data_IF_688285220020
#
_entry.id   IF_688285220020
#
_cell.length_a   1.000
_cell.length_b   1.000
_cell.length_c   1.000
_cell.angle_alpha   90.00
_cell.angle_beta   90.00
_cell.angle_gamma   90.00
#
_symmetry.space_group_name_H-M   'P 1'
#
loop_
_entity.id
_entity.type
_entity.pdbx_description
1 polymer ?
#
# COMPACT_ATOMS: atom_id res chain seq x y z
N UNK A 1 -21.42 -23.18 11.96
CA UNK A 1 -20.16 -22.44 11.15
C UNK A 1 -20.33 -21.25 12.03
N UNK A 2 -19.27 -20.44 11.75
CA UNK A 2 -19.49 -19.50 12.94
C UNK A 2 -20.17 -18.11 12.30
N UNK A 3 -20.52 -17.35 12.92
CA UNK A 3 -21.36 -15.85 12.67
C UNK A 3 -20.09 -15.31 11.63
N UNK A 4 -18.83 -15.46 11.88
CA UNK A 4 -17.68 -14.80 11.49
C UNK A 4 -17.53 -15.14 10.04
N UNK A 5 -17.58 -16.43 9.95
CA UNK A 5 -17.18 -17.25 8.78
C UNK A 5 -18.23 -17.09 7.69
N UNK A 6 -19.44 -17.13 8.27
CA UNK A 6 -20.91 -16.76 7.58
C UNK A 6 -21.05 -15.43 6.88
N UNK A 7 -20.70 -14.48 7.90
CA UNK A 7 -20.59 -13.03 7.18
C UNK A 7 -19.41 -13.05 6.23
N UNK A 8 -18.12 -13.37 6.84
CA UNK A 8 -17.10 -13.10 5.85
C UNK A 8 -17.88 -13.76 3.89
N UNK A 9 -17.99 -15.23 4.32
CA UNK A 9 -18.79 -15.25 2.65
C UNK A 9 -19.31 -14.76 1.88
N UNK A 10 -20.31 -13.90 2.64
CA UNK A 10 -21.32 -13.26 2.10
C UNK A 10 -20.64 -11.80 1.63
N UNK A 11 -19.49 -11.23 2.54
CA UNK A 11 -19.03 -9.63 1.83
C UNK A 11 -18.04 -10.58 1.16
N UNK A 12 -17.30 -11.86 0.78
CA UNK A 12 -16.34 -12.33 -0.34
C UNK A 12 -17.16 -11.90 -1.39
N UNK A 13 -18.37 -12.84 -1.42
CA UNK A 13 -19.79 -12.54 -2.44
C UNK A 13 -19.74 -11.05 -3.29
N UNK A 14 -19.71 -10.45 -2.30
CA UNK A 14 -19.99 -8.88 -2.54
C UNK A 14 -18.78 -8.07 -3.17
N UNK A 15 -18.06 -8.46 -2.77
CA UNK A 15 -16.66 -7.70 -3.00
C UNK A 15 -15.75 -8.51 -4.22
N UNK A 16 -15.84 -9.70 -4.56
CA UNK A 16 -15.84 -10.64 -6.00
C UNK A 16 -16.84 -10.12 -7.42
N UNK A 17 -17.81 -9.72 -6.99
CA UNK A 17 -18.62 -9.17 -7.90
C UNK A 17 -18.87 -7.93 -8.44
N UNK A 18 -18.04 -6.78 -7.37
CA UNK A 18 -17.36 -5.50 -7.37
C UNK A 18 -16.20 -5.83 -8.20
N UNK A 19 -15.19 -6.67 -7.77
CA UNK A 19 -13.79 -6.69 -8.58
C UNK A 19 -14.05 -7.54 -10.04
N UNK A 20 -14.88 -8.18 -10.34
CA UNK A 20 -15.63 -8.65 -11.23
C UNK A 20 -16.01 -7.68 -12.78
N UNK A 21 -16.77 -6.49 -11.99
CA UNK A 21 -17.50 -5.69 -12.48
C UNK A 21 -16.35 -4.76 -13.41
N UNK A 22 -15.73 -4.10 -12.75
CA UNK A 22 -14.46 -3.38 -12.95
C UNK A 22 -13.64 -4.11 -13.89
N UNK A 23 -12.98 -5.47 -13.50
CA UNK A 23 -12.16 -6.08 -14.30
C UNK A 23 -12.40 -6.40 -15.27
N UNK A 24 -13.73 -6.69 -15.53
CA UNK A 24 -14.10 -7.47 -17.20
C UNK A 24 -14.40 -6.18 -18.06
N UNK A 25 -13.93 -4.90 -18.01
CA UNK A 25 -13.80 -4.00 -18.63
C UNK A 25 -12.21 -3.62 -18.38
N UNK A 26 -11.46 -3.98 -18.59
CA UNK A 26 -10.22 -3.33 -18.47
C UNK A 26 -9.39 -1.91 -18.87
N UNK A 27 -9.33 -2.25 -20.51
CA UNK A 27 -9.30 -0.91 -21.18
C UNK A 27 -10.36 0.24 -20.78
N UNK A 28 -10.91 0.15 -20.74
CA UNK A 28 -12.32 1.26 -20.08
C UNK A 28 -11.78 1.89 -18.79
N UNK A 29 -11.35 0.84 -17.49
CA UNK A 29 -10.93 1.46 -16.36
C UNK A 29 -9.55 1.92 -16.29
N UNK A 30 -8.37 1.46 -17.23
CA UNK A 30 -7.70 2.17 -17.48
C UNK A 30 -7.16 3.57 -17.81
N UNK A 31 -8.50 3.24 -19.16
CA UNK A 31 -8.57 4.79 -19.66
C UNK A 31 -8.81 5.91 -18.93
N UNK A 32 -10.21 5.81 -17.64
CA UNK A 32 -10.28 6.06 -16.83
C UNK A 32 -9.41 6.88 -16.10
N UNK A 33 -8.90 5.86 -15.08
CA UNK A 33 -7.54 6.17 -14.22
C UNK A 33 -6.63 7.18 -14.84
N UNK A 34 -6.35 6.52 -16.12
CA UNK A 34 -5.86 7.37 -16.81
C UNK A 34 -5.85 8.91 -16.74
N UNK A 35 -6.59 9.70 -17.66
CA UNK A 35 -7.52 10.82 -17.31
C UNK A 35 -7.65 11.04 -16.12
N UNK A 36 -7.95 10.52 -15.25
CA UNK A 36 -8.45 11.13 -13.78
C UNK A 36 -6.55 11.58 -13.41
N UNK A 37 -5.90 10.67 -13.31
CA UNK A 37 -4.44 10.97 -13.47
C UNK A 37 -3.88 12.21 -13.76
N UNK A 38 -3.81 12.57 -15.37
CA UNK A 38 -2.93 13.54 -15.91
C UNK A 38 -3.85 14.64 -15.56
N UNK A 39 -4.94 14.29 -15.44
CA UNK A 39 -5.70 16.16 -15.01
C UNK A 39 -5.92 16.31 -13.92
N UNK A 40 -5.39 15.81 -12.83
CA UNK A 40 -5.13 15.97 -11.16
C UNK A 40 -3.78 16.41 -11.49
N UNK A 41 -2.60 15.45 -12.15
CA UNK A 41 -1.26 15.90 -11.59
C UNK A 41 -0.98 17.39 -12.92
N UNK A 42 -1.84 17.56 -13.47
CA UNK A 42 -1.14 18.74 -14.92
C UNK A 42 -0.16 19.94 -13.74
N UNK A 43 -1.14 20.40 -12.73
CA UNK A 43 -0.44 21.54 -12.32
C UNK A 43 0.70 21.29 -11.61
N UNK A 44 1.12 20.21 -11.02
CA UNK A 44 2.52 19.93 -10.77
C UNK A 44 3.70 20.40 -11.43
N UNK A 45 5.07 20.42 -10.52
CA UNK A 45 6.14 20.84 -11.22
C UNK A 45 6.57 19.60 -12.50
N UNK A 46 5.49 17.94 -12.04
CA UNK A 46 6.33 17.14 -13.23
C UNK A 46 5.21 17.17 -14.52
N UNK A 47 3.61 17.79 -13.97
CA UNK A 47 2.98 17.77 -14.90
C UNK A 47 3.19 19.01 -15.51
N UNK A 48 3.84 20.14 -15.56
CA UNK A 48 4.42 21.03 -16.37
C UNK A 48 5.11 20.74 -17.21
N UNK A 49 6.64 20.31 -16.65
CA UNK A 49 7.75 19.74 -17.32
C UNK A 49 7.26 18.75 -18.77
N UNK A 50 6.19 17.79 -18.09
CA UNK A 50 5.51 17.41 -19.62
C UNK A 50 4.38 17.05 -20.32
N UNK A 51 3.98 18.98 -20.01
CA UNK A 51 2.63 19.21 -20.89
C UNK A 51 1.64 18.20 -20.78
N UNK A 52 1.39 18.36 -19.35
CA UNK A 52 0.24 17.20 -19.09
C UNK A 52 -1.29 17.81 -19.68
N UNK A 53 -1.21 19.23 -19.47
CA UNK A 53 -2.06 20.46 -20.37
C UNK A 53 -2.74 19.80 -22.13
N UNK A 54 -1.48 19.18 -22.43
CA UNK A 54 -1.83 18.73 -24.08
C UNK A 54 -2.08 17.39 -23.85
N UNK A 55 -1.88 16.77 -23.29
CA UNK A 55 -2.26 14.74 -23.16
C UNK A 55 -3.54 14.64 -23.20
N UNK A 56 -4.15 14.05 -24.29
CA UNK A 56 -5.27 13.66 -24.05
C UNK A 56 -5.01 12.36 -25.38
N UNK A 57 -4.11 11.75 -25.43
CA UNK A 57 -4.33 10.50 -25.85
C UNK A 57 -3.03 9.82 -24.96
N UNK A 58 -2.93 8.25 -24.84
CA UNK A 58 -2.06 7.20 -24.69
C UNK A 58 -0.30 7.48 -25.16
N UNK A 59 -0.94 7.92 -26.34
CA UNK A 59 0.49 8.29 -27.66
C UNK A 59 0.72 9.33 -27.20
N UNK A 60 0.43 10.80 -26.83
CA UNK A 60 0.57 12.04 -26.29
C UNK A 60 1.14 11.91 -25.01
N UNK A 61 0.76 11.00 -24.31
CA UNK A 61 1.93 10.40 -22.83
C UNK A 61 3.29 9.31 -23.04
N UNK A 62 3.05 8.82 -24.00
CA UNK A 62 4.24 8.36 -24.41
C UNK A 62 5.30 9.45 -25.15
N UNK A 63 4.96 10.03 -25.71
CA UNK A 63 5.56 11.31 -26.81
C UNK A 63 6.41 12.05 -25.70
N UNK A 64 5.62 12.51 -24.32
CA UNK A 64 5.87 13.62 -23.34
C UNK A 64 6.51 12.88 -21.90
N UNK A 65 6.52 11.83 -21.61
CA UNK A 65 6.68 11.44 -20.52
C UNK A 65 7.55 9.74 -20.55
N UNK A 66 8.95 9.83 -20.47
CA UNK A 66 9.81 8.99 -20.81
C UNK A 66 9.81 8.01 -19.86
N UNK A 67 10.08 6.62 -20.15
CA UNK A 67 10.30 5.76 -18.80
C UNK A 67 11.48 6.21 -18.31
N UNK A 68 11.61 5.87 -16.91
CA UNK A 68 12.60 6.47 -15.70
C UNK A 68 12.67 5.22 -14.73
N UNK A 69 14.19 4.99 -14.04
CA UNK A 69 14.13 4.92 -13.29
C UNK A 69 13.76 5.97 -11.77
N UNK A 70 14.42 5.42 -10.61
CA UNK A 70 14.35 6.09 -9.15
C UNK A 70 15.67 7.41 -9.31
N UNK A 71 16.57 7.13 -10.17
CA UNK A 71 17.37 8.12 -9.80
C UNK A 71 17.29 9.08 -11.10
N UNK A 72 16.62 9.11 -12.20
CA UNK A 72 16.06 10.06 -13.37
C UNK A 72 15.04 10.80 -12.27
N UNK A 73 14.51 10.09 -11.46
CA UNK A 73 12.69 10.62 -10.71
C UNK A 73 13.83 11.68 -9.40
N UNK A 74 15.19 11.39 -9.32
CA UNK A 74 15.67 11.99 -8.34
C UNK A 74 15.26 13.59 -7.50
N UNK A 75 15.51 14.26 -8.51
CA UNK A 75 15.52 15.22 -8.60
C UNK A 75 14.11 15.61 -7.68
N UNK A 76 13.04 15.47 -8.36
CA UNK A 76 11.78 15.66 -8.16
C UNK A 76 11.69 15.12 -6.79
N UNK A 77 11.82 13.84 -6.10
CA UNK A 77 11.99 12.96 -4.61
C UNK A 77 12.31 14.08 -3.99
N UNK A 78 13.85 14.46 -4.25
CA UNK A 78 14.56 15.12 -3.38
C UNK A 78 13.86 16.93 -2.91
N UNK A 79 13.13 17.22 -3.98
CA UNK A 79 12.04 18.84 -3.58
C UNK A 79 11.24 18.47 -2.65
N UNK A 80 10.43 17.11 -3.05
CA UNK A 80 9.34 16.73 -1.92
C UNK A 80 10.04 16.40 -0.51
N UNK A 81 11.06 15.65 -0.69
CA UNK A 81 11.97 15.62 0.79
C UNK A 81 12.20 16.89 1.41
N UNK A 82 12.75 17.63 0.40
CA UNK A 82 13.07 19.07 1.20
C UNK A 82 11.85 19.73 1.46
N UNK A 83 10.64 19.43 1.10
CA UNK A 83 9.32 19.91 1.75
C UNK A 83 8.51 20.69 0.56
N UNK A 84 9.19 20.63 -0.46
CA UNK A 84 8.35 21.26 -1.39
C UNK A 84 6.88 20.63 -1.70
N UNK A 85 5.95 20.91 -2.20
CA UNK A 85 4.36 20.33 -2.46
C UNK A 85 4.24 20.73 -4.33
N UNK A 86 3.34 20.22 -4.00
CA UNK A 86 2.78 20.00 -6.33
C UNK A 86 4.29 19.87 -7.10
N UNK A 87 4.91 18.55 -6.47
CA UNK A 87 6.26 18.30 -7.33
C UNK A 87 5.72 17.19 -8.57
N UNK A 88 5.04 15.86 -7.78
CA UNK A 88 5.21 15.00 -8.93
C UNK A 88 3.81 14.37 -8.60
N UNK A 89 2.83 15.03 -7.33
CA UNK A 89 1.30 14.80 -7.17
C UNK A 89 0.90 16.26 -6.32
N UNK A 90 -0.32 16.67 -6.52
CA UNK A 90 -0.57 17.74 -5.63
C UNK A 90 -0.65 17.37 -4.12
N UNK A 91 0.00 18.60 -3.46
CA UNK A 91 -0.14 18.64 -2.25
C UNK A 91 1.62 17.66 -1.49
N UNK A 92 1.62 17.81 -0.73
CA UNK A 92 2.51 16.79 0.24
C UNK A 92 2.13 15.67 0.19
N UNK A 93 2.99 14.23 0.22
CA UNK A 93 2.52 12.92 0.46
C UNK A 93 2.29 12.88 2.01
N UNK A 94 1.48 12.33 2.47
CA UNK A 94 1.35 11.89 3.81
C UNK A 94 2.71 10.78 4.79
N UNK A 95 2.95 10.37 3.44
CA UNK A 95 4.28 9.58 3.96
C UNK A 95 5.53 9.50 3.51
N UNK A 96 6.87 8.78 3.34
CA UNK A 96 7.77 8.62 2.68
C UNK A 96 8.34 6.98 3.10
N UNK A 97 7.93 6.63 1.88
CA UNK A 97 8.26 5.09 2.60
C UNK A 97 9.79 4.61 1.95
N UNK A 98 10.41 4.38 2.94
CA UNK A 98 12.04 4.24 2.77
C UNK A 98 12.09 2.54 2.71
N UNK A 99 12.60 2.32 1.15
CA UNK A 99 13.24 1.27 0.78
C UNK A 99 14.74 0.95 1.29
N UNK A 100 15.38 -0.08 1.50
CA UNK A 100 16.25 -0.32 1.75
C UNK A 100 17.58 -0.93 0.32
N UNK A 101 17.72 0.60 -0.32
CA UNK A 101 18.38 0.47 -2.00
C UNK A 101 19.67 0.66 -1.10
N UNK A 102 20.85 -0.55 -2.12
CA UNK A 102 22.07 -0.33 -2.29
C UNK A 102 22.95 0.96 -3.12
N UNK A 103 24.22 1.00 -2.92
CA UNK A 103 24.79 1.68 -3.62
C UNK A 103 24.61 3.37 -3.87
N UNK A 104 22.84 3.63 -3.99
CA UNK A 104 22.95 4.83 -3.81
C UNK A 104 22.26 5.99 -3.22
N UNK A 105 22.26 5.15 -1.89
CA UNK A 105 21.62 5.64 -0.37
C UNK A 105 20.34 5.75 -0.39
N UNK A 106 19.20 5.87 0.39
CA UNK A 106 17.82 5.41 0.88
C UNK A 106 17.28 6.10 -0.35
N UNK A 107 16.09 5.46 -0.87
CA UNK A 107 14.98 5.73 -1.82
C UNK A 107 13.39 6.28 -0.99
N UNK A 108 13.39 7.12 -1.40
CA UNK A 108 11.78 7.72 -0.68
C UNK A 108 10.71 7.93 -1.13
N UNK A 109 9.98 6.67 -1.39
CA UNK A 109 8.45 6.56 -2.12
C UNK A 109 7.70 7.45 -1.64
N UNK A 110 7.17 8.44 -2.35
CA UNK A 110 6.01 9.32 -1.76
C UNK A 110 4.62 8.35 -1.56
N UNK A 111 3.69 8.07 -0.59
CA UNK A 111 2.44 7.27 -0.31
C UNK A 111 1.63 8.87 0.03
N UNK A 112 0.67 8.89 -1.30
CA UNK A 112 -0.47 9.92 -0.91
C UNK A 112 -1.73 9.76 -0.26
N UNK A 113 -2.21 10.81 0.32
CA UNK A 113 -3.83 10.32 0.76
C UNK A 113 -4.64 9.34 0.03
N UNK A 114 -4.58 9.57 -0.99
CA UNK A 114 -5.64 8.74 -2.38
C UNK A 114 -4.80 7.42 -1.83
N UNK A 115 -3.98 6.82 -1.95
CA UNK A 115 -3.12 5.39 -2.40
C UNK A 115 -3.26 5.17 -1.14
N UNK A 116 -3.32 5.43 0.34
CA UNK A 116 -3.16 4.78 1.28
C UNK A 116 -4.14 4.12 1.61
N UNK A 117 -5.81 4.21 1.06
CA UNK A 117 -6.65 3.39 1.80
C UNK A 117 -6.48 2.04 0.94
N UNK A 118 -6.27 1.97 -0.49
CA UNK A 118 -5.45 1.21 -1.01
C UNK A 118 -5.13 -0.53 -0.90
N UNK A 119 -3.92 0.19 0.10
CA UNK A 119 -2.70 -1.37 0.80
C UNK A 119 -4.04 -1.62 1.47
N UNK A 120 -4.53 -1.18 2.31
CA UNK A 120 -5.74 -2.10 3.35
C UNK A 120 -6.46 -2.79 2.07
N UNK A 121 -7.12 -1.63 1.35
CA UNK A 121 -8.05 -2.83 0.46
C UNK A 121 -7.79 -3.90 -0.19
N UNK A 122 -6.48 -3.79 -1.21
CA UNK A 122 -6.00 -4.89 -1.89
C UNK A 122 -5.70 -6.02 -0.76
N UNK A 123 -5.10 -5.99 0.15
CA UNK A 123 -4.85 -6.92 1.72
C UNK A 123 -6.39 -7.67 2.19
N UNK A 124 -7.17 -6.76 2.11
CA UNK A 124 -8.38 -7.20 2.67
C UNK A 124 -8.80 -8.22 1.28
N UNK A 125 -8.63 -7.36 0.11
CA UNK A 125 -9.80 -7.52 -1.38
C UNK A 125 -9.29 -10.17 -1.78
N UNK A 126 -7.54 -10.11 -1.46
CA UNK A 126 -7.09 -10.70 -1.54
C UNK A 126 -7.53 -11.75 -1.01
N UNK A 127 -8.18 -12.12 0.29
CA UNK A 127 -8.62 -13.00 0.97
C UNK A 127 -9.96 -13.03 1.08
N UNK A 128 -10.70 -12.05 0.55
CA UNK A 128 -11.91 -12.31 0.30
C UNK A 128 -12.80 -12.52 -1.30
N UNK A 129 -11.53 -12.91 -2.14
CA UNK A 129 -11.57 -13.02 -3.35
C UNK A 129 -10.89 -14.86 -3.22
N UNK A 130 -10.32 -14.93 -2.04
CA UNK A 130 -10.07 -16.71 -2.12
C UNK A 130 -10.80 -17.13 -1.58
N UNK A 131 -11.84 -16.49 0.14
CA UNK A 131 -13.19 -16.77 -0.02
C UNK A 131 -14.49 -17.55 -0.87
N UNK A 132 -14.10 -16.36 -1.94
CA UNK A 132 -15.35 -16.38 -2.79
C UNK A 132 -15.02 -17.36 -3.89
N UNK A 133 -14.15 -17.86 -4.21
CA UNK A 133 -13.20 -18.60 -5.17
C UNK A 133 -13.45 -20.18 -4.57
N UNK A 134 -12.97 -20.29 -3.43
CA UNK A 134 -12.86 -22.17 -2.57
C UNK A 134 -13.93 -22.28 -1.56
N UNK A 135 -14.86 -21.10 -1.37
CA UNK A 135 -16.04 -21.03 -0.21
C UNK A 135 -15.35 -21.53 1.36
N UNK A 136 -13.79 -21.57 1.20
CA UNK A 136 -13.57 -21.82 2.75
C UNK A 136 -13.16 -20.51 3.71
N UNK A 137 -13.46 -20.44 4.77
CA UNK A 137 -13.88 -19.30 5.67
C UNK A 137 -13.34 -19.77 6.70
N UNK A 138 -12.95 -20.92 7.31
CA UNK A 138 -13.11 -21.32 8.99
C UNK A 138 -11.74 -20.67 9.00
N UNK A 139 -10.88 -20.34 7.70
CA UNK A 139 -9.10 -19.72 8.94
C UNK A 139 -9.68 -17.96 9.67
N UNK A 140 -10.72 -17.39 9.50
CA UNK A 140 -10.87 -16.12 9.54
C UNK A 140 -11.30 -16.09 11.28
N UNK A 141 -11.63 -17.23 11.61
CA UNK A 141 -11.68 -17.40 13.25
C UNK A 141 -10.48 -17.96 13.91
N UNK A 142 -9.37 -17.76 13.29
CA UNK A 142 -7.98 -17.93 13.77
C UNK A 142 -7.24 -16.62 13.90
N UNK A 143 -5.77 -16.68 14.24
CA UNK A 143 -5.31 -15.55 14.75
C UNK A 143 -4.52 -15.58 12.82
N UNK A 144 -3.95 -14.40 12.65
CA UNK A 144 -2.74 -14.30 11.42
C UNK A 144 -1.31 -13.93 11.99
N UNK A 145 -0.44 -14.40 11.34
CA UNK A 145 1.15 -13.68 11.38
C UNK A 145 1.05 -12.82 10.22
N UNK A 146 1.30 -11.37 10.37
CA UNK A 146 1.88 -10.54 9.56
C UNK A 146 3.17 -10.22 9.42
N UNK A 147 4.33 -10.54 8.98
CA UNK A 147 5.47 -10.24 9.07
C UNK A 147 5.93 -9.02 8.30
N UNK A 148 6.15 -8.32 9.35
CA UNK A 148 6.14 -6.39 8.52
C UNK A 148 7.40 -5.67 9.28
N UNK A 149 7.97 -4.73 8.68
CA UNK A 149 8.94 -4.26 8.67
C UNK A 149 8.29 -2.97 10.34
N UNK A 150 9.46 -2.48 10.95
CA UNK A 150 9.11 -1.42 12.15
C UNK A 150 7.88 -0.24 11.62
N UNK A 151 7.19 -0.50 12.67
CA UNK A 151 6.20 0.55 12.53
C UNK A 151 7.01 1.35 12.94
N UNK A 152 7.62 2.10 13.45
CA UNK A 152 8.14 3.06 14.12
C UNK A 152 8.79 4.21 12.93
N UNK A 153 7.83 5.24 13.41
CA UNK A 153 8.27 6.65 11.70
C UNK A 153 9.16 7.75 12.59
N UNK A 154 9.66 7.95 11.65
CA UNK A 154 10.42 9.54 12.12
C UNK A 154 9.77 10.40 10.78
N UNK A 155 10.13 11.74 11.26
CA UNK A 155 9.95 13.01 10.63
C UNK A 155 10.76 13.38 9.73
N UNK A 156 10.68 14.07 8.55
CA UNK A 156 11.23 14.61 7.52
C UNK A 156 11.20 15.67 6.94
N UNK A 157 10.97 16.35 7.49
CA UNK A 157 10.69 18.14 7.13
C UNK A 157 8.91 18.35 7.10
N UNK A 158 7.99 17.68 8.00
CA UNK A 158 6.99 17.91 8.14
C UNK A 158 6.33 16.60 7.41
N UNK A 159 6.90 15.67 7.27
CA UNK A 159 6.50 14.27 6.65
C UNK A 159 6.90 13.17 7.13
N UNK A 160 6.24 12.04 7.70
CA UNK A 160 6.44 10.82 8.55
C UNK A 160 7.18 9.99 7.25
N UNK A 161 8.06 9.23 7.95
CA UNK A 161 9.03 8.44 7.30
C UNK A 161 8.91 7.00 8.36
N UNK A 162 9.15 5.95 6.96
CA UNK A 162 8.98 4.74 7.59
C UNK A 162 9.22 3.65 7.11
N UNK A 163 9.25 2.40 6.94
CA UNK A 163 9.00 1.03 5.72
C UNK A 163 7.12 1.23 5.66
N UNK A 164 7.35 0.66 4.23
CA UNK A 164 5.76 0.81 3.61
C UNK A 164 4.69 -0.45 4.84
N UNK A 165 5.28 -1.18 5.37
CA UNK A 165 4.36 -2.34 5.96
C UNK A 165 4.68 -2.06 7.22
N UNK A 166 5.40 -1.11 7.92
CA UNK A 166 5.52 -0.08 9.01
C UNK A 166 4.15 0.73 9.37
N UNK A 167 4.71 2.05 8.13
CA UNK A 167 3.44 3.09 8.04
C UNK A 167 2.25 2.04 7.64
N UNK A 168 1.35 1.03 6.85
CA UNK A 168 0.09 0.61 6.61
C UNK A 168 0.07 -0.21 7.65
N UNK A 169 0.02 -0.25 9.06
CA UNK A 169 0.05 -1.16 10.41
C UNK A 169 -0.52 0.34 10.63
N UNK A 170 -0.32 1.16 10.73
CA UNK A 170 -1.09 2.54 11.83
C UNK A 170 -2.55 2.86 10.93
N UNK A 171 -3.17 2.10 9.69
CA UNK A 171 -4.42 2.14 9.01
C UNK A 171 -4.91 0.86 9.12
N UNK A 172 -4.48 -0.22 10.01
CA UNK A 172 -5.49 -1.02 10.36
C UNK A 172 -6.04 -1.17 10.74
N UNK A 173 -7.92 -0.92 10.63
CA UNK A 173 -8.67 -1.00 11.27
C UNK A 173 -8.54 -1.54 13.08
N UNK A 174 -8.91 -0.77 13.98
CA UNK A 174 -8.61 -2.14 15.47
C UNK A 174 -9.00 -3.31 15.88
N UNK A 175 -10.19 -3.63 14.85
CA UNK A 175 -10.83 -4.85 14.78
C UNK A 175 -10.28 -6.17 14.06
N UNK A 176 -9.69 -5.61 13.38
CA UNK A 176 -9.02 -6.63 12.40
C UNK A 176 -7.37 -6.39 13.24
N UNK A 177 -6.84 -5.22 14.03
CA UNK A 177 -5.72 -5.67 14.92
C UNK A 177 -5.44 -6.46 16.26
N UNK A 178 -6.72 -6.91 16.65
CA UNK A 178 -6.89 -7.99 17.58
C UNK A 178 -6.67 -9.29 17.37
N UNK A 179 -7.41 -10.02 15.83
CA UNK A 179 -6.64 -11.01 15.37
C UNK A 179 -5.21 -11.01 14.92
N UNK A 180 -4.58 -9.87 14.63
CA UNK A 180 -2.72 -9.65 14.19
C UNK A 180 -1.76 -10.24 15.09
N UNK A 181 -0.89 -10.72 14.78
CA UNK A 181 0.42 -10.97 15.37
C UNK A 181 1.30 -10.59 14.35
N UNK A 182 2.45 -10.44 14.89
CA UNK A 182 3.00 -10.14 16.20
C UNK A 182 2.90 -8.81 17.03
N UNK A 183 2.97 -8.40 18.62
CA UNK A 183 2.01 -7.34 18.78
C UNK A 183 3.38 -6.34 18.81
N UNK A 184 2.81 -4.90 18.59
CA UNK A 184 3.28 -3.92 18.70
C UNK A 184 4.86 -4.14 18.47
N UNK A 185 5.08 -4.35 20.23
CA UNK A 185 6.39 -4.36 21.04
C UNK A 185 7.58 -5.30 20.09
N UNK A 186 6.90 -6.62 19.61
CA UNK A 186 7.81 -7.08 18.74
C UNK A 186 8.04 -7.18 17.36
N UNK A 187 7.25 -6.29 16.81
CA UNK A 187 7.11 -5.57 15.73
C UNK A 187 8.11 -4.53 15.40
N UNK A 188 8.98 -3.56 16.72
CA UNK A 188 9.73 -2.75 16.53
C UNK A 188 10.70 -3.30 16.99
N UNK A 189 10.90 -4.56 17.05
CA UNK A 189 12.43 -5.91 17.39
C UNK A 189 13.36 -5.57 15.85
N UNK A 190 14.55 -4.29 16.05
CA UNK A 190 15.23 -4.31 14.38
C UNK A 190 15.91 -5.52 14.14
N UNK A 191 16.49 -6.40 15.28
CA UNK A 191 17.24 -7.55 14.87
C UNK A 191 16.43 -8.66 14.45
N UNK A 192 16.35 -9.03 13.22
CA UNK A 192 15.53 -10.27 12.68
C UNK A 192 15.81 -11.53 13.14
N UNK A 193 16.83 -12.08 13.62
CA UNK A 193 16.75 -13.00 14.72
C UNK A 193 15.98 -13.11 15.68
N UNK A 194 16.39 -12.46 16.75
CA UNK A 194 15.51 -11.58 17.68
C UNK A 194 14.13 -11.60 17.53
N UNK A 195 13.81 -11.01 16.79
CA UNK A 195 12.71 -10.59 15.86
C UNK A 195 11.69 -12.04 15.85
N UNK A 196 12.23 -12.93 15.24
CA UNK A 196 11.46 -14.35 14.50
C UNK A 196 11.32 -15.34 15.90
N UNK A 197 12.41 -14.77 16.82
CA UNK A 197 12.01 -15.87 18.33
C UNK A 197 10.96 -15.20 19.01
N UNK A 198 10.75 -13.71 19.35
CA UNK A 198 9.50 -13.02 19.94
C UNK A 198 8.55 -13.42 19.27
N UNK A 199 8.00 -13.59 17.54
CA UNK A 199 7.18 -14.04 17.30
C UNK A 199 6.71 -15.72 17.42
N UNK A 200 8.06 -16.28 17.24
CA UNK A 200 6.99 -17.51 17.70
C UNK A 200 7.18 -17.81 19.16
N UNK A 201 7.56 -17.39 20.13
CA UNK A 201 6.85 -17.39 21.79
C UNK A 201 5.55 -16.51 21.50
N UNK A 202 5.20 -15.71 21.06
CA UNK A 202 3.80 -14.54 20.86
C UNK A 202 2.58 -15.77 20.25
N UNK A 203 3.55 -16.78 19.37
CA UNK A 203 1.98 -17.47 18.54
C UNK A 203 2.76 -18.76 18.62
N UNK A 204 3.33 -19.74 19.14
CA UNK A 204 3.48 -20.95 19.08
C UNK A 204 2.31 -21.41 19.94
N UNK A 205 1.54 -21.07 20.80
CA UNK A 205 0.47 -22.08 21.77
C UNK A 205 -0.57 -20.94 21.11
N UNK A 206 -1.06 -20.78 19.81
CA UNK A 206 -2.07 -19.73 19.41
C UNK A 206 -2.66 -20.17 18.26
N UNK A 207 -3.72 -20.66 18.07
CA UNK A 207 -4.75 -21.08 16.68
C UNK A 207 -4.17 -20.18 15.24
N UNK A 208 -3.32 -19.99 15.01
CA UNK A 208 -3.00 -19.25 14.20
C UNK A 208 -3.27 -20.04 12.23
N UNK A 209 -4.15 -19.25 11.49
CA UNK A 209 -4.62 -19.65 10.39
C UNK A 209 -4.02 -18.93 9.30
N UNK A 210 -3.49 -17.66 9.13
CA UNK A 210 -3.04 -16.90 8.27
C UNK A 210 -1.89 -16.83 8.53
N UNK A 211 -0.74 -16.58 7.28
CA UNK A 211 0.79 -15.98 7.66
C UNK A 211 0.59 -15.32 6.28
N UNK A 212 1.43 -13.93 6.38
CA UNK A 212 1.41 -13.03 5.16
C UNK A 212 2.75 -11.92 5.63
N UNK A 213 2.75 -10.75 5.04
CA UNK A 213 4.09 -10.12 4.80
C UNK A 213 3.99 -8.58 3.74
#
# INVERSE_FOLDING_TARGET
MSLKSFAAKIFAKTVRKKIQAWSSKPVEVQEKIFNELISKAKDTSFGKDHHFDHIKTHADFVEKVPIRDYEDLRAYVDKMVAGEEDILWPGKPLYYAKTSGTTSGAKYIPITKESMPTHIEAARNAILCYIAETGKAKFVNGKMIFLQGSPELTEKNGVKLGRLSGIVAHYVPGYLQKNRMPSWETNCIDDWETKVDAIVEETRDLNMTVISG
#
